data_IF_233637740025
#
_entry.id   IF_233637740025
#
_cell.length_a   1.000
_cell.length_b   1.000
_cell.length_c   1.000
_cell.angle_alpha   90.00
_cell.angle_beta   90.00
_cell.angle_gamma   90.00
#
_symmetry.space_group_name_H-M   'P 1'
#
loop_
_entity.id
_entity.type
_entity.pdbx_description
1 polymer ?
#
# COMPACT_ATOMS: atom_id res chain seq x y z
N UNK A 1 5.23 -12.35 16.34
CA UNK A 1 5.18 -11.65 14.56
C UNK A 1 3.84 -11.05 14.96
N UNK A 2 3.67 -9.54 14.42
CA UNK A 2 2.49 -8.76 14.40
C UNK A 2 1.62 -9.31 13.09
N UNK A 3 0.62 -9.12 13.29
CA UNK A 3 -0.44 -9.13 12.19
C UNK A 3 -0.03 -8.60 10.54
N UNK A 4 0.96 -7.19 10.62
CA UNK A 4 1.36 -6.59 9.27
C UNK A 4 2.29 -6.71 9.46
N UNK A 5 3.36 -8.04 10.19
CA UNK A 5 4.36 -8.70 9.64
C UNK A 5 4.31 -9.79 8.77
N UNK A 6 2.93 -11.11 9.35
CA UNK A 6 2.89 -11.79 8.59
C UNK A 6 2.02 -11.25 7.17
N UNK A 7 1.45 -10.45 7.60
CA UNK A 7 0.94 -9.91 5.86
C UNK A 7 1.99 -9.69 4.88
N UNK A 8 3.07 -8.84 6.05
CA UNK A 8 4.42 -8.45 4.99
C UNK A 8 4.98 -9.23 4.37
N UNK A 9 4.86 -10.42 5.07
CA UNK A 9 5.65 -11.83 4.50
C UNK A 9 5.35 -12.57 3.27
N UNK A 10 3.92 -12.20 3.72
CA UNK A 10 3.11 -13.37 2.63
C UNK A 10 2.81 -12.30 1.44
N UNK A 11 2.92 -11.03 1.77
CA UNK A 11 2.80 -10.07 0.14
C UNK A 11 4.23 -10.21 -0.62
N UNK A 12 5.74 -10.26 0.25
CA UNK A 12 6.62 -10.48 -0.46
C UNK A 12 7.02 -12.34 -0.99
N UNK A 13 6.33 -13.21 -0.93
CA UNK A 13 6.03 -14.36 -1.10
C UNK A 13 5.24 -13.93 -2.27
N UNK A 14 4.26 -13.35 -2.10
CA UNK A 14 3.64 -13.37 -3.60
C UNK A 14 4.21 -12.55 -5.03
N UNK A 15 5.46 -11.35 -3.98
CA UNK A 15 5.73 -10.53 -5.28
C UNK A 15 6.69 -11.80 -5.83
N UNK A 16 7.66 -12.58 -5.42
CA UNK A 16 8.83 -13.24 -5.27
C UNK A 16 8.05 -14.18 -6.57
N UNK A 17 6.99 -14.86 -6.25
CA UNK A 17 5.87 -16.07 -7.67
C UNK A 17 5.84 -15.10 -8.40
N UNK A 18 5.34 -13.77 -8.41
CA UNK A 18 5.29 -12.78 -9.54
C UNK A 18 6.52 -12.69 -10.46
N UNK A 19 7.68 -12.07 -9.62
CA UNK A 19 8.46 -11.81 -10.37
C UNK A 19 9.22 -12.85 -11.22
N UNK A 20 9.15 -14.03 -10.64
CA UNK A 20 9.30 -15.59 -11.34
C UNK A 20 8.33 -15.41 -12.38
N UNK A 21 7.39 -15.67 -12.90
CA UNK A 21 6.40 -15.59 -14.21
C UNK A 21 6.46 -14.00 -14.59
N UNK A 22 7.33 -13.23 -14.38
CA UNK A 22 7.74 -12.07 -15.08
C UNK A 22 6.02 -11.09 -15.44
N UNK A 23 5.61 -11.25 -14.26
CA UNK A 23 4.34 -10.71 -13.91
C UNK A 23 4.24 -9.32 -13.55
N UNK A 24 4.23 -7.93 -14.21
CA UNK A 24 4.85 -6.81 -14.16
C UNK A 24 3.25 -6.29 -13.25
N UNK A 25 2.27 -6.44 -13.67
CA UNK A 25 1.39 -5.89 -13.16
C UNK A 25 0.74 -6.43 -11.82
N UNK A 26 1.14 -7.76 -11.35
CA UNK A 26 1.33 -8.41 -10.26
C UNK A 26 2.22 -7.61 -9.37
N UNK A 27 3.26 -7.77 -9.77
CA UNK A 27 4.57 -6.94 -8.86
C UNK A 27 4.00 -5.90 -9.02
N UNK A 28 3.22 -4.85 -9.56
CA UNK A 28 3.24 -3.44 -9.39
C UNK A 28 2.02 -3.58 -8.12
N UNK A 29 0.87 -4.26 -8.09
CA UNK A 29 -0.33 -4.38 -7.23
C UNK A 29 0.56 -5.05 -5.61
N UNK A 30 1.67 -5.89 -5.86
CA UNK A 30 1.65 -6.30 -4.49
C UNK A 30 2.83 -4.49 -3.82
N UNK A 31 3.69 -4.45 -4.58
CA UNK A 31 4.40 -3.49 -4.19
C UNK A 31 3.61 -2.58 -3.28
N UNK A 32 2.61 -1.81 -4.48
CA UNK A 32 1.77 -0.89 -3.34
C UNK A 32 1.24 -1.34 -2.48
N UNK A 33 0.55 -2.29 -2.22
CA UNK A 33 -0.05 -3.11 -0.92
C UNK A 33 1.37 -2.73 0.29
N UNK A 34 1.99 -3.06 0.21
CA UNK A 34 3.83 -3.52 0.97
C UNK A 34 3.76 -1.64 0.94
N UNK A 35 3.76 -0.93 0.09
CA UNK A 35 3.86 0.77 0.70
C UNK A 35 2.73 1.07 1.49
N UNK A 36 1.16 0.68 1.27
CA UNK A 36 0.14 1.56 2.05
C UNK A 36 0.49 0.89 3.28
N UNK A 37 0.94 -0.63 3.59
CA UNK A 37 1.08 -0.62 4.78
C UNK A 37 2.13 0.15 5.81
N UNK A 38 3.37 0.13 5.14
CA UNK A 38 4.35 0.09 5.66
C UNK A 38 3.94 2.16 6.14
N UNK A 39 3.23 2.77 5.39
CA UNK A 39 2.57 4.10 4.87
C UNK A 39 1.56 4.32 6.56
N UNK A 40 0.87 3.34 6.63
CA UNK A 40 0.01 2.51 7.45
C UNK A 40 0.28 2.66 9.16
N UNK A 41 1.73 2.14 9.34
CA UNK A 41 2.06 1.48 10.38
C UNK A 41 3.36 3.16 10.54
N UNK A 42 3.23 3.77 9.59
CA UNK A 42 3.72 5.33 9.82
C UNK A 42 3.15 6.09 10.35
N UNK A 43 3.27 6.53 12.16
CA UNK A 43 2.67 7.82 12.53
C UNK A 43 2.94 8.85 11.75
N UNK A 44 1.47 9.44 11.22
CA UNK A 44 2.45 10.86 10.54
C UNK A 44 2.15 12.15 11.71
N UNK A 45 3.78 12.50 11.62
CA UNK A 45 4.32 13.30 12.29
C UNK A 45 3.20 14.52 11.52
N UNK A 46 3.01 15.57 12.22
CA UNK A 46 2.18 16.20 11.96
C UNK A 46 2.34 16.80 10.60
N UNK A 47 1.48 16.98 9.40
CA UNK A 47 1.46 17.47 8.09
C UNK A 47 2.13 18.92 8.01
N UNK A 48 3.03 19.61 9.14
CA UNK A 48 3.34 20.72 8.62
C UNK A 48 3.37 20.92 6.92
N UNK A 49 2.11 21.94 6.91
CA UNK A 49 1.95 22.79 5.53
C UNK A 49 3.23 23.47 5.15
N UNK A 50 4.21 22.52 4.11
CA UNK A 50 5.23 23.07 3.20
C UNK A 50 4.76 23.53 2.20
N UNK A 51 4.12 24.06 1.48
CA UNK A 51 3.39 24.59 0.22
C UNK A 51 3.42 25.92 0.19
N UNK A 52 3.75 26.92 0.48
CA UNK A 52 4.24 28.44 0.48
C UNK A 52 5.05 28.84 0.41
N UNK A 53 6.31 29.08 -0.74
CA UNK A 53 7.07 29.62 -0.74
C UNK A 53 7.27 31.06 -0.10
N UNK A 54 8.93 30.98 0.19
CA UNK A 54 9.49 32.36 0.88
C UNK A 54 10.75 31.67 1.99
N UNK A 55 11.71 32.61 1.03
CA UNK A 55 12.90 32.29 2.14
C UNK A 55 12.89 32.44 3.67
N UNK A 56 13.60 31.72 4.28
CA UNK A 56 13.48 32.33 5.98
C UNK A 56 15.07 31.22 6.16
N UNK A 57 15.97 31.68 6.70
CA UNK A 57 17.47 31.61 7.19
C UNK A 57 17.00 31.50 8.56
N UNK A 58 17.60 30.37 9.46
CA UNK A 58 18.24 30.43 10.61
C UNK A 58 17.01 30.11 11.84
N UNK A 59 17.15 28.94 12.01
CA UNK A 59 16.69 28.52 13.64
C UNK A 59 17.52 27.14 13.73
N UNK A 60 18.44 27.19 15.02
CA UNK A 60 19.17 26.20 16.01
C UNK A 60 18.01 25.35 16.45
N UNK A 61 18.50 24.09 17.26
CA UNK A 61 18.06 23.25 18.40
C UNK A 61 17.00 22.86 18.13
N UNK A 62 16.95 21.19 18.05
CA UNK A 62 16.09 20.47 18.83
C UNK A 62 16.01 19.25 18.39
N UNK A 63 16.78 18.68 19.66
CA UNK A 63 16.91 17.01 19.89
C UNK A 63 16.55 16.14 19.94
N UNK A 64 15.70 15.24 18.93
CA UNK A 64 14.68 14.33 19.12
C UNK A 64 14.56 13.71 17.97
N UNK A 65 15.55 12.07 18.19
CA UNK A 65 14.94 11.22 17.61
C UNK A 65 13.56 10.56 17.56
N UNK A 66 12.26 11.82 16.56
CA UNK A 66 11.72 11.21 16.90
C UNK A 66 11.00 9.58 16.39
N UNK A 67 11.43 8.64 17.28
CA UNK A 67 11.36 7.02 17.14
C UNK A 67 9.80 7.45 17.47
N UNK A 68 8.89 7.92 16.57
CA UNK A 68 7.61 7.53 16.70
C UNK A 68 7.25 6.13 16.75
N UNK A 69 6.48 5.08 18.22
CA UNK A 69 6.37 3.82 17.52
C UNK A 69 5.67 3.70 16.58
N UNK A 70 5.98 2.48 15.46
CA UNK A 70 5.23 2.56 14.66
C UNK A 70 4.04 1.99 15.17
N UNK A 71 3.07 2.21 14.63
CA UNK A 71 1.42 1.86 15.00
C UNK A 71 1.58 0.66 14.41
N UNK A 72 1.38 -0.46 15.42
CA UNK A 72 1.28 -1.97 15.07
C UNK A 72 -0.33 -1.94 14.77
N UNK A 73 -0.58 -2.51 13.37
CA UNK A 73 -2.15 -2.33 12.52
C UNK A 73 -2.43 -4.14 12.87
N UNK A 74 -3.52 -4.26 13.06
CA UNK A 74 -4.59 -5.25 13.53
C UNK A 74 -4.27 -6.44 12.06
N UNK A 75 -5.28 -7.35 12.08
CA UNK A 75 -5.44 -8.10 10.98
C UNK A 75 -6.58 -7.60 10.09
N UNK A 76 -7.90 -6.80 11.21
CA UNK A 76 -8.63 -6.81 10.74
C UNK A 76 -8.21 -5.03 9.88
N UNK A 77 -7.45 -4.81 10.38
CA UNK A 77 -6.98 -3.23 9.51
C UNK A 77 -6.33 -3.56 8.46
N UNK A 78 -5.48 -4.00 7.98
CA UNK A 78 -4.80 -4.38 7.34
C UNK A 78 -5.82 -5.29 6.32
N UNK A 79 -6.47 -6.24 6.26
CA UNK A 79 -7.40 -6.77 5.51
C UNK A 79 -8.54 -5.43 5.18
N UNK A 80 -8.80 -4.50 6.11
CA UNK A 80 -9.76 -3.04 5.32
C UNK A 80 -8.97 -1.94 4.58
N UNK A 81 -7.57 -1.92 5.04
CA UNK A 81 -6.41 -1.34 4.03
C UNK A 81 -6.74 -1.85 2.54
N UNK A 82 -6.13 -3.32 2.73
CA UNK A 82 -6.38 -4.13 1.52
C UNK A 82 -7.77 -4.02 0.56
N UNK A 83 -8.87 -4.11 1.42
CA UNK A 83 -10.10 -3.31 0.75
C UNK A 83 -10.16 -2.33 -0.04
N UNK A 84 -9.96 -1.10 0.75
CA UNK A 84 -9.55 0.09 0.37
C UNK A 84 -8.86 0.25 -0.96
N UNK A 85 -7.76 -0.65 -1.18
CA UNK A 85 -7.15 -0.80 -2.17
C UNK A 85 -7.58 -1.43 -3.39
N UNK A 86 -8.27 -2.23 -3.27
CA UNK A 86 -9.13 -2.76 -4.28
C UNK A 86 -9.99 -2.50 -4.70
N UNK A 87 -10.85 -1.19 -4.07
CA UNK A 87 -12.54 -0.65 -4.21
C UNK A 87 -11.81 0.36 -5.27
N UNK A 88 -10.67 1.38 -4.69
CA UNK A 88 -10.10 2.31 -5.33
C UNK A 88 -9.84 1.92 -7.11
N UNK A 89 -9.25 0.77 -6.84
CA UNK A 89 -8.90 0.60 -8.33
C UNK A 89 -9.57 0.19 -9.51
N UNK A 90 -10.58 -0.29 -8.90
CA UNK A 90 -12.18 -0.63 -9.47
C UNK A 90 -12.94 0.19 -9.27
N UNK A 91 -12.88 1.53 -8.61
CA UNK A 91 -13.50 2.91 -8.88
C UNK A 91 -12.72 3.69 -10.13
N UNK A 92 -11.37 3.58 -10.07
CA UNK A 92 -10.42 3.97 -11.45
C UNK A 92 -10.63 3.56 -12.78
N UNK A 93 -10.87 2.15 -12.48
CA UNK A 93 -11.04 1.11 -13.88
C UNK A 93 -12.18 1.74 -14.44
N UNK A 94 -13.23 1.77 -13.35
CA UNK A 94 -14.74 2.26 -14.25
C UNK A 94 -14.60 3.42 -14.71
N UNK A 95 -13.95 4.65 -14.27
CA UNK A 95 -13.77 5.64 -14.69
C UNK A 95 -12.62 5.45 -15.93
N UNK A 96 -11.93 5.02 -16.38
CA UNK A 96 -11.60 4.51 -17.39
C UNK A 96 -12.02 4.43 -18.31
N UNK A 97 -13.09 3.10 -17.89
CA UNK A 97 -13.92 2.79 -18.98
C UNK A 97 -14.79 3.46 -19.61
N UNK A 98 -15.52 4.56 -18.70
CA UNK A 98 -16.34 5.43 -19.08
C UNK A 98 -15.93 6.44 -19.92
N UNK A 99 -14.32 6.07 -20.35
CA UNK A 99 -13.62 7.49 -21.18
C UNK A 99 -12.75 6.70 -22.15
N UNK A 100 -13.21 5.62 -22.39
CA UNK A 100 -12.87 4.41 -23.77
C UNK A 100 -11.68 3.72 -23.47
N UNK A 101 -10.65 4.03 -21.86
CA UNK A 101 -9.80 3.17 -21.87
C UNK A 101 -9.38 1.86 -21.51
N UNK A 102 -9.99 1.21 -22.20
CA UNK A 102 -10.41 0.14 -21.82
C UNK A 102 -9.17 -0.86 -21.32
N UNK A 103 -8.27 -0.87 -21.98
CA UNK A 103 -6.94 -1.66 -21.84
C UNK A 103 -6.31 -0.78 -20.19
N UNK A 104 -6.26 0.43 -20.15
CA UNK A 104 -6.09 1.01 -18.67
C UNK A 104 -6.98 0.05 -17.78
N UNK A 105 -8.38 0.11 -17.99
CA UNK A 105 -9.23 -0.33 -16.73
C UNK A 105 -8.71 -2.33 -16.95
N UNK A 106 -8.47 -2.90 -17.42
CA UNK A 106 -8.08 -4.16 -17.61
C UNK A 106 -6.86 -4.28 -16.40
N UNK A 107 -5.95 -3.22 -17.22
CA UNK A 107 -4.84 -3.37 -15.72
C UNK A 107 -5.46 -3.32 -14.43
N UNK A 108 -5.86 -1.95 -14.23
CA UNK A 108 -6.56 -1.59 -13.12
C UNK A 108 -7.04 -3.10 -12.00
N UNK A 109 -8.36 -3.78 -13.19
CA UNK A 109 -9.00 -4.87 -12.70
C UNK A 109 -8.29 -5.79 -12.37
N UNK A 110 -6.97 -6.48 -13.47
CA UNK A 110 -6.30 -7.09 -12.87
C UNK A 110 -5.44 -6.98 -11.89
N UNK A 111 -5.03 -6.00 -11.39
CA UNK A 111 -4.45 -5.24 -9.95
C UNK A 111 -5.62 -5.80 -9.10
N UNK A 112 -6.24 -5.44 -8.86
CA UNK A 112 -7.21 -5.50 -7.93
C UNK A 112 -8.07 -7.04 -8.04
N UNK A 113 -7.80 -7.79 -8.69
CA UNK A 113 -7.69 -8.96 -8.63
C UNK A 113 -6.77 -9.98 -8.12
N UNK A 114 -5.66 -9.42 -8.55
CA UNK A 114 -4.23 -9.76 -7.45
C UNK A 114 -4.48 -9.73 -5.93
N UNK A 115 -4.73 -8.23 -5.78
CA UNK A 115 -5.07 -8.25 -4.38
C UNK A 115 -6.28 -9.03 -3.22
N UNK A 116 -7.29 -8.74 -4.09
CA UNK A 116 -8.39 -9.68 -3.68
C UNK A 116 -8.19 -11.38 -3.43
N UNK A 117 -6.96 -11.93 -4.49
CA UNK A 117 -6.55 -13.25 -4.16
C UNK A 117 -5.63 -13.31 -3.06
N UNK A 118 -4.91 -12.60 -2.74
CA UNK A 118 -4.08 -12.28 -1.16
C UNK A 118 -5.27 -11.82 -0.38
N UNK A 119 -6.13 -11.49 -0.09
CA UNK A 119 -6.80 -11.10 1.17
C UNK A 119 -7.58 -13.06 0.88
N UNK A 120 -8.07 -13.39 0.12
CA UNK A 120 -8.79 -14.54 0.51
C UNK A 120 -7.77 -15.39 0.58
N UNK A 121 -6.33 -16.17 0.41
CA UNK A 121 -6.24 -17.20 0.62
C UNK A 121 -5.80 -17.17 2.12
N UNK A 122 -6.33 -18.30 2.92
CA UNK A 122 -6.15 -18.59 4.24
C UNK A 122 -4.77 -18.25 4.68
N UNK A 123 -4.21 -17.42 6.09
CA UNK A 123 -2.82 -17.41 6.76
C UNK A 123 -2.59 -19.01 7.08
N UNK A 124 -1.80 -19.32 6.19
CA UNK A 124 -1.43 -20.68 6.30
C UNK A 124 -0.04 -20.01 7.25
N UNK A 125 -0.55 -20.40 8.42
CA UNK A 125 0.90 -19.93 9.76
C UNK A 125 1.29 -21.17 10.10
N UNK A 126 2.68 -21.30 9.84
CA UNK A 126 3.28 -21.97 10.51
C UNK A 126 3.84 -21.60 12.10
#
# INVERSE_FOLDING_TARGET
>A
MTPAELWRDRLRESLLSARKARDTNRTAAIRSALSAIDNAETPQADQTDTRIGGAIAGAVSGVGSTEVARRVLSDDEVRDLLRAEIDERLSAASGYIANGHHERASELQSQAAVLAQVLGQPQEGV
#
